data_IF_391425840603
#
_entry.id   IF_391425840603
#
_cell.length_a   1.000
_cell.length_b   1.000
_cell.length_c   1.000
_cell.angle_alpha   90.00
_cell.angle_beta   90.00
_cell.angle_gamma   90.00
#
_symmetry.space_group_name_H-M   'P 1'
#
loop_
_entity.id
_entity.type
_entity.pdbx_description
1 polymer ?
#
# COMPACT_ATOMS: atom_id res chain seq x y z
N UNK A 1 -0.84 -24.86 -9.40
CA UNK A 1 -1.46 -23.86 -8.98
C UNK A 1 -1.41 -23.46 -7.45
N UNK A 2 -0.28 -22.79 -7.09
CA UNK A 2 -0.51 -22.31 -5.05
C UNK A 2 -0.77 -21.29 -5.69
N UNK A 3 -1.91 -20.42 -5.16
CA UNK A 3 -2.12 -18.99 -5.05
C UNK A 3 -1.85 -19.00 -3.67
N UNK A 4 -0.85 -17.69 -3.56
CA UNK A 4 -0.44 -16.98 -2.00
C UNK A 4 -1.93 -15.89 -1.97
N UNK A 5 -3.07 -16.38 -1.14
CA UNK A 5 -3.53 -15.19 -1.07
C UNK A 5 -3.71 -14.05 0.47
N UNK A 6 -2.47 -14.05 1.04
CA UNK A 6 -1.83 -13.32 2.19
C UNK A 6 -0.78 -12.20 1.71
N UNK A 7 -0.93 -11.80 0.35
CA UNK A 7 0.28 -11.23 0.05
C UNK A 7 -0.04 -9.52 -0.05
N UNK A 8 1.39 -9.14 0.50
CA UNK A 8 1.49 -7.78 0.78
C UNK A 8 3.25 -7.32 0.02
N UNK A 9 3.46 -5.87 0.14
CA UNK A 9 4.73 -5.49 0.56
C UNK A 9 5.63 -5.93 1.64
N UNK A 10 6.28 -7.12 1.43
CA UNK A 10 7.93 -6.90 2.36
C UNK A 10 8.94 -5.37 2.50
N UNK A 11 8.74 -4.89 1.28
CA UNK A 11 9.68 -3.86 1.60
C UNK A 11 9.18 -2.73 0.53
N UNK A 12 8.44 -1.75 0.75
CA UNK A 12 7.93 -1.14 0.16
C UNK A 12 8.90 0.04 -0.67
N UNK A 13 8.60 1.18 -1.57
CA UNK A 13 9.34 2.11 -1.82
C UNK A 13 9.56 3.13 -0.44
N UNK A 14 10.64 3.54 -0.32
CA UNK A 14 11.00 4.57 1.47
C UNK A 14 10.00 5.99 1.04
N UNK A 15 9.72 6.75 -0.23
CA UNK A 15 9.00 7.42 -0.30
C UNK A 15 7.64 7.06 0.34
N UNK A 16 7.28 6.02 0.18
CA UNK A 16 5.60 5.73 0.84
C UNK A 16 5.46 5.66 2.54
N UNK A 17 6.26 5.67 2.92
CA UNK A 17 6.80 5.44 4.24
C UNK A 17 6.89 7.10 4.86
N UNK A 18 7.97 7.84 4.18
CA UNK A 18 8.39 8.97 4.47
C UNK A 18 7.32 10.24 4.75
N UNK A 19 6.25 10.02 3.50
CA UNK A 19 5.49 10.51 3.09
C UNK A 19 3.69 10.03 4.04
N UNK A 20 3.78 8.86 4.64
CA UNK A 20 3.19 8.50 5.91
C UNK A 20 3.55 9.00 7.03
N UNK A 21 4.53 8.71 7.81
CA UNK A 21 5.25 9.79 8.63
C UNK A 21 5.04 11.20 8.67
N UNK A 22 5.07 12.17 7.80
CA UNK A 22 4.99 13.14 7.48
C UNK A 22 3.14 13.74 7.50
N UNK A 23 2.29 12.16 7.03
CA UNK A 23 0.79 12.79 7.84
C UNK A 23 0.68 12.35 8.98
N UNK A 24 1.25 11.70 9.94
CA UNK A 24 1.18 10.76 11.09
C UNK A 24 1.23 12.47 11.78
N UNK A 25 2.59 13.06 11.63
CA UNK A 25 3.35 14.29 12.24
C UNK A 25 2.05 15.42 12.12
N UNK A 26 1.81 15.23 10.88
CA UNK A 26 0.69 16.84 10.65
C UNK A 26 -0.34 16.59 11.82
N UNK A 27 -0.73 15.48 12.23
CA UNK A 27 -1.92 15.63 13.30
C UNK A 27 -1.61 16.35 14.41
N UNK A 28 -0.41 16.51 15.06
CA UNK A 28 0.39 17.57 16.04
C UNK A 28 0.67 18.61 15.19
N UNK A 29 1.21 19.17 13.96
CA UNK A 29 1.78 20.21 13.53
C UNK A 29 1.31 20.12 12.24
N UNK A 30 0.32 20.60 11.83
CA UNK A 30 -0.64 21.10 10.27
C UNK A 30 0.57 21.78 9.48
N UNK A 31 1.30 22.40 9.93
CA UNK A 31 2.34 22.64 8.81
C UNK A 31 3.19 21.31 8.16
N UNK A 32 3.07 20.60 8.84
CA UNK A 32 3.75 18.93 8.13
C UNK A 32 3.04 18.57 7.29
N UNK A 33 1.59 18.37 6.89
CA UNK A 33 1.13 17.81 6.19
C UNK A 33 1.09 18.02 4.75
N UNK A 34 1.60 16.72 4.26
CA UNK A 34 2.24 16.41 2.89
C UNK A 34 0.85 16.48 2.01
N UNK A 35 1.20 17.11 0.83
CA UNK A 35 -0.05 17.01 -0.18
C UNK A 35 0.58 15.27 -0.99
N UNK A 36 -0.73 14.94 -1.43
CA UNK A 36 -0.54 12.96 -2.35
C UNK A 36 0.20 13.67 -3.50
N UNK A 37 0.20 15.13 -4.20
CA UNK A 37 1.10 15.21 -5.17
C UNK A 37 2.16 15.15 -5.02
N UNK A 38 3.00 15.06 -3.69
CA UNK A 38 4.35 15.22 -3.57
C UNK A 38 4.67 13.45 -3.80
N UNK A 39 4.08 12.89 -3.33
CA UNK A 39 4.36 11.73 -3.55
C UNK A 39 4.59 11.10 -4.69
N UNK A 40 5.97 10.72 -4.96
CA UNK A 40 6.47 10.37 -6.36
C UNK A 40 7.71 9.13 -6.31
N UNK A 41 6.58 8.06 -6.75
CA UNK A 41 7.15 6.52 -7.34
C UNK A 41 6.64 6.23 -8.64
N UNK A 42 8.27 5.90 -8.84
CA UNK A 42 7.80 5.52 -10.02
C UNK A 42 7.29 4.35 -10.71
N UNK A 43 7.05 3.85 -11.90
CA UNK A 43 7.02 2.40 -12.44
C UNK A 43 8.06 1.41 -12.11
N UNK A 44 9.43 2.26 -12.29
CA UNK A 44 10.93 1.50 -11.99
C UNK A 44 11.47 1.43 -10.68
N UNK A 45 10.51 2.23 -10.07
CA UNK A 45 10.54 1.83 -8.22
C UNK A 45 10.03 1.35 -7.75
N UNK A 46 8.38 0.51 -8.10
CA UNK A 46 7.79 -0.28 -8.11
C UNK A 46 8.23 -1.69 -8.41
N UNK A 47 8.58 -1.55 -9.75
CA UNK A 47 9.33 -2.97 -10.62
C UNK A 47 10.53 -3.36 -9.87
N UNK A 48 11.71 -2.48 -9.54
CA UNK A 48 12.60 -2.97 -8.71
C UNK A 48 12.41 -3.61 -7.28
N UNK A 49 11.79 -2.83 -6.66
CA UNK A 49 11.28 -3.26 -5.26
C UNK A 49 10.24 -4.54 -5.05
N UNK A 50 9.46 -4.94 -6.22
CA UNK A 50 8.95 -6.33 -6.77
C UNK A 50 9.79 -7.34 -7.09
N UNK A 51 10.03 -7.06 -7.81
CA UNK A 51 11.35 -8.32 -7.96
C UNK A 51 12.66 -8.81 -7.58
N UNK A 52 12.85 -7.57 -6.85
CA UNK A 52 14.04 -7.60 -5.37
C UNK A 52 13.01 -8.53 -4.43
N UNK A 53 12.09 -8.53 -4.36
CA UNK A 53 11.40 -9.14 -2.90
C UNK A 53 10.21 -10.31 -3.03
N UNK A 54 9.43 -9.56 -3.19
CA UNK A 54 7.98 -10.19 -3.31
C UNK A 54 8.12 -10.96 -4.28
N UNK A 55 8.44 -10.75 -5.83
CA UNK A 55 8.48 -11.77 -6.78
C UNK A 55 9.75 -12.77 -6.81
N UNK A 56 10.55 -12.77 -6.18
CA UNK A 56 11.54 -13.54 -5.90
C UNK A 56 11.32 -14.33 -4.85
N UNK A 57 10.74 -14.13 -3.83
CA UNK A 57 9.75 -14.77 -3.19
C UNK A 57 8.80 -16.27 -3.76
N UNK A 58 8.09 -15.24 -4.29
CA UNK A 58 7.06 -15.90 -5.47
C UNK A 58 7.92 -17.43 -5.84
N UNK A 59 8.37 -16.90 -6.48
CA UNK A 59 9.46 -18.29 -7.83
C UNK A 59 9.96 -18.99 -6.71
N UNK A 60 11.21 -18.67 -5.88
CA UNK A 60 11.68 -19.02 -5.26
C UNK A 60 11.31 -20.48 -4.47
N UNK A 61 9.67 -19.88 -3.97
CA UNK A 61 8.97 -20.87 -3.18
C UNK A 61 7.59 -21.66 -3.93
N UNK A 62 7.86 -21.18 -5.55
CA UNK A 62 6.85 -21.64 -6.43
C UNK A 62 5.29 -21.50 -6.19
N UNK A 63 5.56 -20.53 -5.94
CA UNK A 63 3.71 -19.81 -6.08
C UNK A 63 3.28 -19.02 -7.24
N UNK A 64 2.37 -19.40 -7.53
CA UNK A 64 1.90 -18.51 -8.94
C UNK A 64 1.43 -17.60 -9.53
N UNK A 65 1.03 -17.49 -8.23
CA UNK A 65 -0.25 -16.29 -8.08
C UNK A 65 -0.20 -15.77 -6.75
N UNK A 66 -0.47 -14.30 -6.34
CA UNK A 66 -0.65 -14.08 -4.95
C UNK A 66 -2.07 -12.69 -5.06
N UNK A 67 -2.43 -12.60 -4.18
CA UNK A 67 -3.69 -11.82 -3.98
C UNK A 67 -2.63 -11.00 -3.34
N UNK A 68 -2.91 -9.47 -3.73
CA UNK A 68 -2.08 -8.48 -3.53
C UNK A 68 -2.75 -7.45 -2.51
N UNK A 69 -2.54 -6.70 -1.54
CA UNK A 69 -3.13 -6.10 -0.99
C UNK A 69 -2.05 -5.35 0.60
N UNK A 70 -2.73 -3.77 0.98
CA UNK A 70 -2.25 -2.91 1.71
C UNK A 70 -1.77 -3.71 2.96
N UNK A 71 -0.12 -3.58 3.35
CA UNK A 71 0.03 -4.18 4.31
C UNK A 71 -1.18 -3.76 5.37
N UNK A 72 -1.62 -4.31 6.28
CA UNK A 72 -2.59 -3.74 7.28
C UNK A 72 -2.05 -3.42 8.50
N UNK A 73 -1.05 -3.92 8.65
CA UNK A 73 -0.13 -3.48 10.18
C UNK A 73 0.21 -1.70 9.99
N UNK A 74 0.26 -1.20 8.63
CA UNK A 74 0.72 0.08 7.88
C UNK A 74 -0.49 1.17 7.72
N UNK A 75 -1.94 0.18 7.59
CA UNK A 75 -3.37 0.83 7.55
C UNK A 75 -3.34 1.70 8.83
N UNK A 76 -3.62 1.59 10.06
CA UNK A 76 -3.46 2.12 11.19
C UNK A 76 -4.26 3.12 10.97
N UNK A 77 -5.99 2.46 10.65
CA UNK A 77 -7.20 3.20 10.93
C UNK A 77 -7.47 4.24 11.79
N UNK A 78 -7.03 3.49 13.40
CA UNK A 78 -7.42 4.63 14.57
C UNK A 78 -6.53 6.00 14.75
N UNK A 79 -5.58 6.16 13.55
CA UNK A 79 -4.43 6.94 14.13
C UNK A 79 -5.15 8.22 12.88
N UNK A 80 -5.43 9.39 13.10
CA UNK A 80 -6.21 10.48 12.34
C UNK A 80 -7.90 10.33 13.07
N UNK A 81 -8.21 11.35 11.91
CA UNK A 81 -9.91 10.71 11.68
C UNK A 81 -9.77 10.24 10.18
N UNK A 82 -11.40 10.13 9.85
CA UNK A 82 -11.69 9.29 8.29
C UNK A 82 -10.95 9.70 7.40
N UNK A 83 -10.52 10.95 7.00
CA UNK A 83 -10.18 11.75 6.24
C UNK A 83 -8.57 11.05 5.88
N UNK A 84 -8.17 11.51 7.43
CA UNK A 84 -6.53 11.05 7.63
C UNK A 84 -6.52 9.43 7.03
N UNK A 85 -7.45 8.92 7.37
CA UNK A 85 -7.43 7.13 6.72
C UNK A 85 -7.91 7.05 5.21
N UNK A 86 -9.25 7.67 5.24
CA UNK A 86 -9.16 7.44 3.18
C UNK A 86 -7.94 7.91 2.24
N UNK A 87 -7.87 8.90 2.84
CA UNK A 87 -6.54 9.51 2.25
C UNK A 87 -5.16 8.23 1.73
N UNK A 88 -4.58 7.98 2.84
CA UNK A 88 -3.55 6.87 3.30
C UNK A 88 -4.70 5.57 2.43
N UNK A 89 -5.71 4.69 2.82
CA UNK A 89 -5.87 4.18 1.67
C UNK A 89 -6.11 4.15 0.29
N UNK A 90 -6.38 5.36 -0.25
CA UNK A 90 -6.26 5.51 -1.66
C UNK A 90 -5.13 5.39 -2.18
N UNK A 91 -3.68 5.51 -1.48
CA UNK A 91 -2.44 6.01 -1.84
C UNK A 91 -1.95 4.76 -2.04
N UNK A 92 -2.35 3.53 -1.18
CA UNK A 92 -1.81 1.96 -0.88
C UNK A 92 -2.88 1.06 -1.77
N UNK A 93 -3.70 1.31 -2.52
CA UNK A 93 -4.43 0.81 -2.57
C UNK A 93 -4.07 1.01 -4.52
N UNK A 94 -4.49 2.39 -4.72
CA UNK A 94 -2.84 2.80 -6.00
C UNK A 94 -2.27 1.77 -6.04
N UNK A 95 -1.28 1.89 -4.99
CA UNK A 95 0.19 0.82 -5.14
C UNK A 95 -0.26 -0.50 -5.64
N UNK A 96 -1.08 -0.76 -4.75
CA UNK A 96 -1.31 -2.21 -5.35
C UNK A 96 -1.83 -2.62 -6.54
N UNK A 97 -2.64 -1.34 -6.61
CA UNK A 97 -3.20 -1.63 -8.57
C UNK A 97 -2.29 -1.76 -9.59
N UNK A 98 -1.54 -0.56 -9.33
CA UNK A 98 -0.22 -0.42 -10.24
C UNK A 98 0.43 -1.51 -10.25
N UNK A 99 0.98 -2.55 -9.14
CA UNK A 99 1.68 -3.84 -9.12
C UNK A 99 1.15 -4.46 -9.86
N UNK A 100 -0.68 -4.38 -9.90
CA UNK A 100 -1.19 -5.68 -10.59
C UNK A 100 -0.95 -5.54 -12.32
N UNK A 101 -0.92 -4.44 -12.39
CA UNK A 101 -0.85 -3.78 -13.64
C UNK A 101 0.55 -4.55 -14.24
N UNK A 102 1.57 -3.93 -13.68
CA UNK A 102 2.98 -4.40 -13.56
C UNK A 102 3.33 -5.64 -14.14
N UNK A 103 2.56 -6.41 -12.93
CA UNK A 103 3.02 -7.96 -12.95
C UNK A 103 1.65 -8.68 -13.21
N UNK A 104 0.78 -8.48 -14.43
CA UNK A 104 -0.65 -9.24 -14.61
C UNK A 104 -0.56 -10.37 -14.02
N UNK A 105 0.59 -11.39 -14.62
CA UNK A 105 0.95 -12.46 -14.60
C UNK A 105 1.19 -12.96 -13.01
N UNK A 106 1.24 -12.48 -12.08
CA UNK A 106 1.84 -13.01 -10.64
C UNK A 106 0.85 -12.31 -9.65
N UNK A 107 -0.03 -10.76 -9.81
CA UNK A 107 -0.75 -10.17 -8.39
C UNK A 107 -1.83 -10.33 -9.07
N UNK A 108 -2.86 -10.15 -8.50
CA UNK A 108 -4.55 -9.69 -8.51
C UNK A 108 -4.25 -8.79 -7.40
N UNK A 109 -4.22 -7.22 -7.38
CA UNK A 109 -4.81 -6.66 -6.41
C UNK A 109 -6.18 -6.83 -5.39
N UNK A 110 -6.12 -6.26 -4.24
CA UNK A 110 -7.23 -6.29 -3.09
C UNK A 110 -6.97 -5.23 -2.46
N UNK A 111 -8.20 -4.30 -2.63
CA UNK A 111 -7.89 -2.79 -2.15
C UNK A 111 -8.50 -3.14 -0.64
N UNK A 112 -7.85 -1.97 0.25
CA UNK A 112 -8.80 -2.05 1.63
C UNK A 112 -9.84 -1.02 1.77
N UNK A 113 -10.80 -1.50 2.31
CA UNK A 113 -11.41 0.47 2.40
C UNK A 113 -11.34 1.04 3.28
N UNK A 114 -11.48 2.36 3.48
CA UNK A 114 -11.05 3.31 4.93
C UNK A 114 -12.00 2.82 5.84
N UNK A 115 -11.05 3.00 6.82
CA UNK A 115 -12.12 2.34 8.11
C UNK A 115 -11.33 3.56 9.53
N UNK A 116 -12.40 4.23 10.10
CA UNK A 116 -12.22 4.65 11.37
C UNK A 116 -13.05 4.30 12.11
N UNK A 117 -12.95 4.19 13.51
CA UNK A 117 -13.84 4.45 14.90
C UNK A 117 -15.34 5.09 14.54
N UNK A 118 -16.76 4.43 14.19
CA UNK A 118 -17.36 4.97 14.63
C UNK A 118 -17.96 5.60 13.30
N UNK A 119 -17.41 5.48 12.34
CA UNK A 119 -17.75 5.69 11.05
C UNK A 119 -18.10 4.34 10.22
N UNK A 120 -19.41 4.91 8.91
CA UNK A 120 -19.67 3.23 8.35
C UNK A 120 -18.71 3.64 7.16
N UNK A 121 -17.84 2.16 7.02
CA UNK A 121 -16.92 2.30 5.65
C UNK A 121 -17.84 2.18 4.20
N UNK A 122 -19.02 2.12 4.34
CA UNK A 122 -20.10 2.83 2.93
C UNK A 122 -19.81 3.90 2.47
N UNK A 123 -19.73 5.01 3.63
CA UNK A 123 -19.74 6.13 3.50
C UNK A 123 -18.57 6.78 3.02
#
# INVERSE_FOLDING_TARGET
MIIDIHGHYTTAPKALEEWRNRQIASLKDPALAPKVSELQISDDDLRQTIEANQLRLMKERGADLTIFSPRASFMAHHIGDFETSATWAAICNELCFRVAELFPDYFIGAAMLPQSPGVDPKT
#
